data_IF_453016847201
#
_entry.id   IF_453016847201
#
_cell.length_a   1.000
_cell.length_b   1.000
_cell.length_c   1.000
_cell.angle_alpha   90.00
_cell.angle_beta   90.00
_cell.angle_gamma   90.00
#
_symmetry.space_group_name_H-M   'P 1'
#
loop_
_entity.id
_entity.type
_entity.pdbx_description
1 polymer ?
#
# COMPACT_ATOMS: atom_id res chain seq x y z
N UNK A 1 -17.17 21.74 -16.40
CA UNK A 1 -16.92 20.90 -17.71
C UNK A 1 -18.13 21.23 -18.71
N UNK A 2 -17.92 22.11 -19.53
CA UNK A 2 -18.73 22.71 -20.50
C UNK A 2 -18.99 21.13 -21.36
N UNK A 3 -20.34 21.43 -22.01
CA UNK A 3 -20.52 20.36 -22.77
C UNK A 3 -19.67 19.94 -24.27
N UNK A 4 -19.26 21.24 -24.61
CA UNK A 4 -17.72 21.07 -25.96
C UNK A 4 -16.83 20.55 -25.15
N UNK A 5 -16.27 20.93 -24.12
CA UNK A 5 -15.02 20.47 -23.57
C UNK A 5 -15.15 18.38 -23.42
N UNK A 6 -16.49 18.49 -23.04
CA UNK A 6 -16.63 16.80 -22.76
C UNK A 6 -16.87 16.09 -23.94
N UNK A 7 -17.02 16.88 -25.19
CA UNK A 7 -16.93 16.29 -27.13
C UNK A 7 -15.59 16.17 -26.84
N UNK A 8 -14.79 17.22 -27.11
CA UNK A 8 -13.56 17.18 -26.91
C UNK A 8 -12.40 16.04 -26.38
N UNK A 9 -13.04 16.11 -25.06
CA UNK A 9 -12.24 14.71 -23.96
C UNK A 9 -13.00 13.21 -25.12
N UNK A 10 -13.72 13.28 -25.37
CA UNK A 10 -14.22 11.78 -26.01
C UNK A 10 -13.47 11.80 -27.99
N UNK A 11 -13.48 13.04 -28.36
CA UNK A 11 -12.77 12.73 -28.90
C UNK A 11 -11.33 12.62 -29.06
N UNK A 12 -10.58 13.51 -28.07
CA UNK A 12 -8.90 12.68 -27.75
C UNK A 12 -8.95 11.87 -27.49
N UNK A 13 -9.76 10.71 -26.68
CA UNK A 13 -10.22 9.44 -26.33
C UNK A 13 -9.92 8.53 -27.12
N UNK A 14 -10.58 8.75 -28.01
CA UNK A 14 -10.94 7.93 -29.32
C UNK A 14 -9.71 8.08 -30.05
N UNK A 15 -9.28 9.23 -30.32
CA UNK A 15 -8.33 9.22 -31.06
C UNK A 15 -6.93 8.66 -30.37
N UNK A 16 -6.62 8.74 -29.12
CA UNK A 16 -5.79 7.95 -28.23
C UNK A 16 -5.68 6.29 -28.30
N UNK A 17 -6.72 5.87 -28.65
CA UNK A 17 -7.40 4.41 -28.42
C UNK A 17 -6.32 3.54 -29.82
N UNK A 18 -6.01 4.43 -30.72
CA UNK A 18 -5.07 4.21 -31.98
C UNK A 18 -3.72 3.96 -31.96
N UNK A 19 -2.84 4.77 -30.64
CA UNK A 19 -1.62 5.13 -30.63
C UNK A 19 -0.91 4.04 -29.73
N UNK A 20 -0.12 3.75 -29.40
CA UNK A 20 0.42 3.13 -28.28
C UNK A 20 1.89 3.61 -27.60
N UNK A 21 1.72 3.60 -26.38
CA UNK A 21 2.53 4.50 -25.77
C UNK A 21 4.09 4.18 -24.74
N UNK A 22 5.04 4.43 -25.08
CA UNK A 22 5.98 4.41 -24.11
C UNK A 22 5.75 4.22 -22.51
N UNK A 23 5.46 3.40 -21.93
CA UNK A 23 4.98 3.57 -20.53
C UNK A 23 6.45 3.45 -19.34
N UNK A 24 6.33 4.60 -19.06
CA UNK A 24 7.47 4.55 -17.86
C UNK A 24 7.20 5.13 -16.15
N UNK A 25 7.63 4.32 -15.42
CA UNK A 25 7.28 4.21 -14.04
C UNK A 25 6.89 5.49 -13.40
N UNK A 26 7.92 6.25 -13.49
CA UNK A 26 7.62 7.94 -12.62
C UNK A 26 7.10 9.12 -13.88
N UNK A 27 7.70 9.02 -14.97
CA UNK A 27 7.20 10.30 -16.04
C UNK A 27 5.81 9.88 -16.82
N UNK A 28 6.46 9.00 -17.75
CA UNK A 28 5.47 8.91 -18.84
C UNK A 28 4.27 7.55 -18.32
N UNK A 29 3.66 7.61 -16.99
CA UNK A 29 2.87 6.63 -16.56
C UNK A 29 1.23 6.94 -17.18
N UNK A 30 0.32 6.47 -16.75
CA UNK A 30 -1.30 6.65 -16.77
C UNK A 30 -1.37 7.94 -16.25
N UNK A 31 -0.89 8.43 -15.30
CA UNK A 31 -1.29 9.80 -14.63
C UNK A 31 -0.38 10.81 -15.65
N UNK A 32 0.50 10.70 -16.29
CA UNK A 32 1.12 11.87 -16.90
C UNK A 32 -0.03 11.97 -18.47
N UNK A 33 -0.37 10.66 -18.96
CA UNK A 33 -1.31 10.76 -20.36
C UNK A 33 -2.90 11.79 -19.57
N UNK A 34 -3.23 10.94 -18.67
CA UNK A 34 -4.52 11.87 -17.99
C UNK A 34 -4.36 13.35 -18.26
N UNK A 35 -3.64 13.46 -17.63
CA UNK A 35 -2.77 15.17 -17.29
C UNK A 35 -2.65 15.92 -18.08
N UNK A 36 -1.68 15.27 -19.43
CA UNK A 36 -1.69 16.10 -20.54
C UNK A 36 -3.24 16.02 -21.57
N UNK A 37 -3.84 15.15 -21.46
CA UNK A 37 -5.53 15.07 -21.95
C UNK A 37 -5.82 16.33 -21.35
N UNK A 38 -6.04 16.48 -19.87
CA UNK A 38 -7.15 17.42 -19.24
C UNK A 38 -6.05 19.06 -19.69
N UNK A 39 -4.92 18.77 -19.92
CA UNK A 39 -4.11 19.87 -20.49
C UNK A 39 -4.83 20.91 -21.74
N UNK A 40 -5.11 19.69 -22.74
CA UNK A 40 -5.70 20.10 -24.06
C UNK A 40 -6.97 20.26 -23.64
N UNK A 41 -7.85 20.05 -22.98
CA UNK A 41 -9.38 20.51 -22.62
C UNK A 41 -9.63 21.56 -22.11
N UNK A 42 -8.57 22.11 -20.94
CA UNK A 42 -8.85 22.63 -19.72
C UNK A 42 -8.37 24.00 -20.09
N UNK A 43 -7.14 23.83 -21.02
CA UNK A 43 -6.36 24.90 -21.71
C UNK A 43 -5.75 25.49 -20.80
N UNK A 44 -5.66 24.30 -19.55
CA UNK A 44 -4.58 24.97 -18.54
C UNK A 44 -3.57 23.74 -18.10
N UNK A 45 -2.78 24.26 -17.80
CA UNK A 45 -1.03 23.10 -17.42
C UNK A 45 -1.33 22.48 -16.30
N UNK A 46 -2.30 21.75 -16.06
CA UNK A 46 -2.27 20.47 -15.16
C UNK A 46 -0.75 19.66 -15.43
N UNK A 47 -0.29 19.38 -16.31
CA UNK A 47 0.83 18.79 -15.89
C UNK A 47 2.31 19.57 -16.41
N UNK A 48 2.89 19.59 -16.15
CA UNK A 48 4.25 20.74 -16.48
C UNK A 48 5.39 19.46 -16.93
N UNK A 49 6.34 19.39 -17.43
CA UNK A 49 7.34 18.56 -17.65
C UNK A 49 8.21 18.64 -16.41
N UNK A 50 7.34 17.48 -15.51
CA UNK A 50 8.17 17.18 -14.54
C UNK A 50 9.00 16.13 -14.29
N UNK A 51 9.91 15.64 -13.77
CA UNK A 51 10.88 14.72 -13.53
C UNK A 51 10.12 13.16 -13.14
N UNK A 52 8.99 13.55 -12.45
CA UNK A 52 7.88 12.17 -12.33
C UNK A 52 6.26 12.99 -12.30
N UNK A 53 5.50 12.16 -12.39
CA UNK A 53 4.01 12.73 -12.42
C UNK A 53 3.85 10.93 -11.53
N UNK A 54 2.78 11.77 -10.78
CA UNK A 54 2.25 10.76 -9.54
C UNK A 54 0.96 10.87 -9.87
N UNK A 55 -0.40 10.19 -9.57
CA UNK A 55 -1.43 10.48 -10.29
C UNK A 55 -2.37 11.65 -8.56
N UNK A 56 -2.15 11.28 -7.36
CA UNK A 56 -2.31 11.90 -6.55
C UNK A 56 -1.80 13.54 -6.90
N UNK A 57 -0.97 14.12 -7.55
CA UNK A 57 -0.42 15.46 -7.76
C UNK A 57 -1.48 15.75 -8.77
N UNK A 58 -2.15 15.19 -9.95
CA UNK A 58 -3.09 15.29 -10.88
C UNK A 58 -4.45 16.07 -9.98
N UNK A 59 -4.52 14.67 -9.46
CA UNK A 59 -5.67 15.66 -8.40
C UNK A 59 -5.80 16.51 -7.60
N UNK A 60 -4.64 16.52 -7.04
CA UNK A 60 -4.30 18.33 -5.77
C UNK A 60 -3.74 19.21 -6.91
N UNK A 61 -3.85 19.47 -8.32
CA UNK A 61 -3.52 20.55 -9.18
C UNK A 61 -4.97 20.58 -9.35
N UNK A 62 -6.05 19.85 -10.08
CA UNK A 62 -7.97 20.19 -9.80
C UNK A 62 -8.14 20.62 -8.88
N UNK A 63 -7.95 19.88 -7.50
CA UNK A 63 -8.29 20.68 -6.55
C UNK A 63 -8.12 22.44 -6.40
N UNK A 64 -6.93 22.52 -6.27
CA UNK A 64 -6.07 23.92 -6.43
C UNK A 64 -6.77 24.57 -7.25
N UNK A 65 -7.09 24.40 -8.48
CA UNK A 65 -8.21 25.19 -9.90
C UNK A 65 -9.43 25.29 -9.74
N UNK A 66 -9.73 24.31 -8.64
CA UNK A 66 -10.98 24.34 -8.13
C UNK A 66 -12.29 23.68 -9.30
N UNK A 67 -11.59 22.78 -10.12
CA UNK A 67 -12.52 21.87 -11.57
C UNK A 67 -12.92 20.88 -10.74
N UNK A 68 -12.43 20.48 -9.45
CA UNK A 68 -13.65 19.45 -8.70
C UNK A 68 -14.66 19.88 -8.27
N UNK A 69 -16.11 19.92 -8.50
CA UNK A 69 -16.65 19.47 -7.68
C UNK A 69 -17.62 18.26 -7.13
N UNK A 70 -18.91 18.48 -6.32
CA UNK A 70 -19.39 17.00 -5.84
C UNK A 70 -18.32 16.07 -6.08
N UNK A 71 -17.70 15.83 -5.05
CA UNK A 71 -16.64 14.85 -4.79
C UNK A 71 -17.44 13.47 -4.13
N UNK A 72 -17.45 12.04 -5.25
CA UNK A 72 -17.97 11.38 -5.57
C UNK A 72 -17.11 10.47 -4.72
N UNK A 73 -17.40 9.82 -3.74
CA UNK A 73 -15.61 8.65 -3.13
C UNK A 73 -16.47 7.64 -3.01
N UNK A 74 -15.99 6.71 -4.06
CA UNK A 74 -16.29 5.01 -4.31
C UNK A 74 -15.53 3.97 -2.87
N UNK A 75 -15.98 3.66 -1.91
CA UNK A 75 -15.06 2.24 -1.48
C UNK A 75 -14.66 1.68 -2.28
N UNK A 76 -13.04 1.69 -2.74
CA UNK A 76 -12.80 0.29 -3.30
C UNK A 76 -12.86 -0.69 -2.96
N UNK A 77 -13.44 -1.40 -3.98
CA UNK A 77 -14.06 -2.84 -3.78
C UNK A 77 -12.97 -3.77 -2.95
N UNK A 78 -11.58 -3.91 -2.84
CA UNK A 78 -11.39 -4.37 -1.81
C UNK A 78 -11.30 -4.13 -0.10
N UNK A 79 -11.62 -3.11 0.10
CA UNK A 79 -12.28 -2.63 1.22
C UNK A 79 -13.74 -2.87 1.61
N UNK A 80 -14.56 -2.74 0.60
CA UNK A 80 -15.57 -3.49 0.59
C UNK A 80 -15.73 -4.85 0.94
N UNK A 81 -14.84 -5.61 -0.03
CA UNK A 81 -14.62 -7.09 0.06
C UNK A 81 -13.87 -7.44 1.82
N UNK A 82 -13.29 -6.53 2.38
CA UNK A 82 -12.69 -6.85 3.44
C UNK A 82 -14.08 -6.45 5.04
N UNK A 83 -14.60 -5.78 4.61
CA UNK A 83 -15.21 -4.99 5.40
C UNK A 83 -16.67 -5.80 5.47
N UNK A 84 -17.13 -6.44 4.31
CA UNK A 84 -18.14 -8.03 4.34
C UNK A 84 -17.67 -8.85 5.09
N UNK A 85 -16.47 -9.43 4.11
CA UNK A 85 -15.83 -10.45 4.88
C UNK A 85 -15.62 -10.79 6.26
N UNK A 86 -14.89 -9.80 6.83
CA UNK A 86 -14.69 -9.45 8.25
C UNK A 86 -15.95 -9.25 9.62
N UNK A 87 -17.02 -8.82 8.66
CA UNK A 87 -18.17 -8.90 9.59
C UNK A 87 -18.57 -10.33 9.60
N UNK A 88 -18.65 -11.16 8.93
CA UNK A 88 -18.85 -12.78 9.06
C UNK A 88 -18.07 -13.50 10.49
N UNK A 89 -19.03 -14.13 11.29
CA UNK A 89 -18.71 -14.82 12.08
C UNK A 89 -17.68 -16.56 11.62
N UNK A 90 -16.79 -17.13 11.85
CA UNK A 90 -16.45 -17.98 11.69
C UNK A 90 -16.52 -19.00 10.92
N UNK A 91 -18.38 -19.34 11.40
CA UNK A 91 -18.89 -20.23 10.68
C UNK A 91 -19.18 -20.20 9.16
N UNK A 92 -19.73 -18.65 9.36
CA UNK A 92 -20.25 -18.02 8.42
C UNK A 92 -19.03 -17.98 6.92
N UNK A 93 -17.82 -17.55 7.33
CA UNK A 93 -16.55 -17.22 6.33
C UNK A 93 -16.75 -18.68 5.95
N UNK A 94 -16.89 -19.73 6.32
CA UNK A 94 -16.67 -21.22 5.63
C UNK A 94 -17.89 -21.29 4.62
N UNK A 95 -19.20 -21.02 4.99
CA UNK A 95 -20.32 -21.00 4.31
C UNK A 95 -19.91 -20.48 3.10
N UNK A 96 -19.56 -19.37 3.21
CA UNK A 96 -19.54 -18.57 1.64
C UNK A 96 -18.21 -18.94 0.69
N UNK A 97 -17.36 -19.35 1.54
CA UNK A 97 -15.43 -20.15 0.72
C UNK A 97 -16.44 -21.43 0.18
N UNK A 98 -16.85 -22.20 0.53
CA UNK A 98 -17.79 -23.29 0.65
C UNK A 98 -18.58 -23.16 -1.18
N UNK A 99 -19.53 -22.20 -1.05
CA UNK A 99 -19.77 -22.10 -2.38
C UNK A 99 -19.01 -21.28 -3.27
N UNK A 100 -17.84 -21.03 -3.33
CA UNK A 100 -16.22 -21.06 -4.54
C UNK A 100 -16.19 -22.20 -4.84
N UNK A 101 -15.90 -23.46 -3.80
CA UNK A 101 -15.43 -24.23 -4.49
C UNK A 101 -16.37 -25.86 -4.86
N UNK A 102 -17.30 -25.78 -4.24
CA UNK A 102 -18.22 -26.80 -4.22
C UNK A 102 -20.01 -26.14 -5.27
N UNK A 103 -20.57 -26.84 -5.53
CA UNK A 103 -21.51 -26.53 -6.27
C UNK A 103 -22.87 -27.43 -4.96
N UNK A 104 -23.82 -25.88 -5.00
CA UNK A 104 -24.50 -26.69 -4.03
C UNK A 104 -26.18 -25.59 -4.29
N UNK A 105 -26.68 -27.12 -5.40
CA UNK A 105 -28.21 -27.09 -5.35
C UNK A 105 -28.88 -26.56 -4.44
N UNK A 106 -29.93 -26.44 -4.67
CA UNK A 106 -31.56 -25.92 -3.34
C UNK A 106 -30.38 -24.91 -1.94
N UNK A 107 -29.51 -23.85 -2.30
CA UNK A 107 -28.87 -23.35 -1.40
C UNK A 107 -29.74 -23.08 -0.26
N UNK A 108 -29.44 -23.54 1.26
CA UNK A 108 -30.41 -23.12 2.04
C UNK A 108 -29.96 -22.27 3.20
N UNK A 109 -29.19 -21.47 3.24
CA UNK A 109 -28.58 -20.31 3.45
C UNK A 109 -29.22 -19.40 4.04
N UNK A 110 -28.95 -19.04 5.21
CA UNK A 110 -29.71 -17.54 5.65
C UNK A 110 -29.28 -16.17 4.47
N UNK A 111 -30.24 -14.97 4.18
CA UNK A 111 -30.52 -14.15 3.42
C UNK A 111 -28.71 -13.25 3.77
N UNK A 112 -28.20 -13.36 4.65
CA UNK A 112 -26.89 -12.74 5.07
C UNK A 112 -25.88 -12.87 4.48
N UNK A 113 -26.05 -14.52 4.67
CA UNK A 113 -24.64 -15.36 3.81
C UNK A 113 -24.83 -15.02 2.47
N UNK A 114 -25.74 -14.77 1.69
CA UNK A 114 -25.93 -15.32 0.24
C UNK A 114 -26.07 -13.72 -0.16
N UNK A 115 -26.40 -13.15 0.26
CA UNK A 115 -25.91 -12.02 -0.19
C UNK A 115 -24.24 -11.10 0.31
N UNK A 116 -23.57 -11.77 1.22
CA UNK A 116 -22.17 -11.54 1.07
C UNK A 116 -22.16 -12.38 0.49
N UNK A 117 -22.32 -13.90 0.07
CA UNK A 117 -21.10 -14.23 -1.29
C UNK A 117 -21.44 -13.66 -2.20
N UNK A 118 -22.95 -13.34 -2.60
CA UNK A 118 -22.94 -12.46 -4.13
C UNK A 118 -22.07 -11.18 -4.51
N UNK A 119 -21.96 -10.30 -3.42
CA UNK A 119 -21.45 -9.11 -3.28
C UNK A 119 -19.26 -9.63 -3.30
N UNK A 120 -19.37 -10.54 -2.44
CA UNK A 120 -17.88 -11.03 -2.70
C UNK A 120 -17.40 -11.72 -3.62
N UNK A 121 -18.60 -12.55 -4.30
CA UNK A 121 -18.10 -13.45 -6.13
C UNK A 121 -18.63 -11.97 -7.15
N UNK A 122 -18.87 -10.91 -6.88
CA UNK A 122 -19.02 -9.65 -7.61
C UNK A 122 -17.31 -9.41 -7.87
N UNK A 123 -17.27 -9.01 -6.36
CA UNK A 123 -15.17 -8.31 -6.17
C UNK A 123 -14.24 -9.27 -7.29
N UNK A 124 -14.52 -10.54 -7.25
CA UNK A 124 -13.70 -11.69 -7.32
C UNK A 124 -13.79 -11.79 -8.92
N UNK A 125 -14.90 -11.87 -9.25
CA UNK A 125 -15.20 -11.76 -10.71
C UNK A 125 -14.52 -10.52 -11.73
N UNK A 126 -14.88 -9.38 -11.27
CA UNK A 126 -14.17 -8.09 -11.45
C UNK A 126 -12.53 -7.83 -11.52
N UNK A 127 -11.75 -8.77 -10.73
CA UNK A 127 -10.41 -8.70 -10.40
C UNK A 127 -10.29 -10.15 -10.90
N UNK A 128 -10.52 -10.77 -11.02
CA UNK A 128 -10.00 -12.65 -11.47
C UNK A 128 -10.78 -12.78 -12.86
N UNK A 129 -9.98 -12.36 -13.92
CA UNK A 129 -10.97 -12.55 -15.06
C UNK A 129 -11.99 -13.92 -15.44
N UNK A 130 -11.33 -14.97 -14.77
CA UNK A 130 -12.45 -15.93 -14.87
C UNK A 130 -13.10 -16.50 -14.37
N UNK A 131 -14.44 -16.79 -14.30
CA UNK A 131 -15.34 -17.02 -13.51
C UNK A 131 -15.42 -18.37 -13.24
N UNK A 132 -15.20 -19.64 -12.18
CA UNK A 132 -15.26 -20.71 -12.17
C UNK A 132 -16.88 -21.06 -12.81
N UNK A 133 -17.46 -21.92 -13.17
CA UNK A 133 -18.46 -22.55 -13.44
C UNK A 133 -19.24 -22.75 -12.12
N UNK A 134 -18.68 -23.01 -10.89
CA UNK A 134 -19.18 -23.79 -10.14
C UNK A 134 -19.68 -21.89 -9.15
N UNK A 135 -18.95 -21.36 -9.59
CA UNK A 135 -19.27 -19.88 -9.03
C UNK A 135 -20.17 -19.23 -9.77
N UNK A 136 -20.25 -19.60 -11.06
CA UNK A 136 -21.64 -18.86 -11.77
C UNK A 136 -22.89 -19.79 -11.01
N UNK A 137 -22.74 -20.94 -11.13
CA UNK A 137 -24.50 -21.85 -11.03
C UNK A 137 -24.73 -21.53 -9.60
N UNK A 138 -23.58 -21.47 -8.76
CA UNK A 138 -24.02 -20.93 -7.08
C UNK A 138 -24.77 -19.07 -7.04
N UNK A 139 -24.20 -18.41 -7.52
CA UNK A 139 -24.45 -17.15 -7.75
C UNK A 139 -26.24 -17.46 -8.14
N UNK A 140 -26.72 -18.55 -9.37
CA UNK A 140 -28.08 -18.30 -10.04
C UNK A 140 -28.86 -18.88 -9.04
N UNK A 141 -28.14 -19.96 -8.02
CA UNK A 141 -28.95 -20.56 -6.96
C UNK A 141 -29.37 -19.35 -5.94
N UNK A 142 -28.40 -18.74 -5.41
CA UNK A 142 -28.49 -17.43 -4.48
C UNK A 142 -29.42 -16.51 -4.81
N UNK A 143 -29.31 -16.35 -6.01
CA UNK A 143 -30.16 -14.97 -6.58
C UNK A 143 -31.70 -15.78 -6.31
N UNK A 144 -32.15 -16.71 -6.74
CA UNK A 144 -33.12 -17.75 -7.05
C UNK A 144 -33.33 -17.73 -5.34
N UNK A 145 -32.43 -18.02 -4.34
CA UNK A 145 -33.41 -18.52 -3.22
C UNK A 145 -33.73 -17.01 -2.49
N UNK A 146 -33.01 -16.07 -2.56
CA UNK A 146 -32.74 -14.39 -2.02
C UNK A 146 -34.28 -13.67 -2.48
N UNK A 147 -34.88 -14.25 -3.37
CA UNK A 147 -35.87 -14.23 -4.24
C UNK A 147 -36.75 -14.47 -3.86
N UNK A 148 -37.09 -16.06 -3.49
CA UNK A 148 -37.79 -16.45 -2.48
C UNK A 148 -38.21 -15.57 -1.19
N UNK A 149 -37.10 -15.07 -0.35
CA UNK A 149 -37.19 -14.42 0.90
C UNK A 149 -37.43 -13.03 0.22
N UNK A 150 -38.01 -12.49 -0.82
CA UNK A 150 -38.21 -10.98 -1.03
C UNK A 150 -37.23 -10.23 -0.90
N UNK A 151 -36.22 -10.51 -1.24
CA UNK A 151 -34.78 -9.57 -1.24
C UNK A 151 -34.45 -9.09 -2.94
N UNK A 152 -34.89 -7.74 -2.61
CA UNK A 152 -34.48 -7.52 -4.38
C UNK A 152 -33.65 -6.59 -4.27
N UNK A 153 -32.64 -6.69 -5.03
CA UNK A 153 -31.59 -6.03 -5.13
C UNK A 153 -30.72 -5.77 -3.96
N UNK A 154 -29.58 -6.76 -4.40
CA UNK A 154 -28.30 -6.60 -3.27
C UNK A 154 -27.14 -5.38 -4.27
N UNK A 155 -27.80 -4.12 -3.83
CA UNK A 155 -26.51 -3.39 -4.37
C UNK A 155 -26.11 -2.67 -3.17
N UNK A 156 -24.57 -2.21 -3.63
CA UNK A 156 -23.86 -1.53 -2.36
C UNK A 156 -24.45 0.07 -2.87
N UNK A 157 -24.62 0.14 -1.27
CA UNK A 157 -24.79 1.62 -0.75
C UNK A 157 -23.87 2.23 -1.03
N UNK A 158 -23.61 3.22 -1.87
CA UNK A 158 -22.47 4.31 -2.08
C UNK A 158 -22.47 5.20 -0.66
N UNK A 159 -21.37 5.01 -0.37
CA UNK A 159 -20.91 5.74 1.12
C UNK A 159 -21.00 7.26 0.42
N UNK A 160 -21.61 8.22 0.78
CA UNK A 160 -21.02 9.37 0.99
C UNK A 160 -19.85 9.51 1.96
N UNK A 161 -18.60 10.15 1.17
CA UNK A 161 -17.22 10.16 2.08
C UNK A 161 -17.84 11.51 2.22
N UNK A 162 -16.56 11.64 3.75
CA UNK A 162 -16.21 12.88 3.90
C UNK A 162 -15.29 13.90 2.81
N UNK A 163 -15.21 15.26 2.67
CA UNK A 163 -14.22 16.09 1.79
C UNK A 163 -13.32 15.25 1.66
N UNK A 164 -12.39 15.31 0.05
CA UNK A 164 -11.40 14.52 -0.47
C UNK A 164 -10.39 15.43 0.18
N UNK A 165 -9.24 15.20 1.35
CA UNK A 165 -8.17 16.35 1.94
C UNK A 165 -7.36 15.67 0.69
N UNK A 166 -6.12 17.00 0.42
CA UNK A 166 -5.19 16.62 -0.34
C UNK A 166 -4.14 15.28 0.02
N UNK A 167 -4.23 14.49 -1.62
CA UNK A 167 -2.95 13.41 -1.59
C UNK A 167 -1.34 13.68 -0.91
N UNK A 168 -1.00 13.56 0.04
CA UNK A 168 0.24 13.29 0.25
C UNK A 168 1.04 12.88 -0.16
N UNK A 169 1.91 13.19 -1.18
CA UNK A 169 2.70 12.44 -2.20
C UNK A 169 4.05 12.38 -2.03
N UNK A 170 4.67 13.22 -0.94
CA UNK A 170 6.06 13.71 -0.84
C UNK A 170 6.10 13.66 0.79
N UNK A 171 7.30 13.04 1.76
CA UNK A 171 7.69 13.20 2.90
C UNK A 171 9.27 13.53 3.13
N UNK A 172 9.51 15.13 4.05
CA UNK A 172 10.61 15.49 4.42
C UNK A 172 10.47 15.17 6.55
N UNK A 173 11.99 14.23 6.49
CA UNK A 173 11.79 14.14 8.15
C UNK A 173 13.46 14.27 8.90
N UNK A 174 13.46 14.74 10.19
CA UNK A 174 14.42 14.86 10.96
C UNK A 174 14.17 13.53 12.31
N UNK A 175 15.58 13.31 11.92
CA UNK A 175 15.25 12.40 13.69
C UNK A 175 16.62 12.87 14.44
N UNK A 176 16.52 12.64 15.63
CA UNK A 176 17.80 12.06 16.67
C UNK A 176 17.92 11.14 17.35
N UNK A 177 19.22 10.77 17.59
CA UNK A 177 19.28 9.47 18.12
C UNK A 177 20.25 10.25 19.64
N UNK A 178 19.71 8.99 20.34
CA UNK A 178 19.84 9.28 21.99
C UNK A 178 21.72 9.56 22.17
N UNK A 179 22.16 8.88 21.59
CA UNK A 179 24.41 9.00 20.82
C UNK A 179 24.34 10.14 20.36
N UNK A 180 23.91 11.44 19.69
CA UNK A 180 23.96 12.97 19.22
C UNK A 180 24.28 12.44 17.91
N UNK A 181 23.81 11.45 17.14
CA UNK A 181 23.78 11.67 15.73
C UNK A 181 22.00 11.71 15.52
N UNK A 182 22.44 12.58 14.13
CA UNK A 182 21.10 12.86 13.40
C UNK A 182 20.99 12.31 12.04
N UNK A 183 19.81 12.66 11.85
CA UNK A 183 19.40 11.80 10.42
C UNK A 183 18.19 12.87 10.13
N UNK A 184 18.45 13.15 8.57
CA UNK A 184 17.62 13.94 7.58
C UNK A 184 17.14 12.95 6.47
N UNK A 185 16.15 12.87 5.99
CA UNK A 185 14.95 11.97 5.09
C UNK A 185 14.36 12.57 4.43
N UNK A 186 14.66 12.46 3.19
CA UNK A 186 13.96 13.35 2.16
C UNK A 186 13.34 12.35 1.10
N UNK A 187 12.05 11.90 1.16
CA UNK A 187 11.24 10.70 -0.17
C UNK A 187 10.41 11.87 -1.17
N UNK A 188 11.09 11.92 -2.28
CA UNK A 188 10.08 12.61 -3.40
C UNK A 188 8.91 11.85 -3.57
N UNK A 189 8.91 10.86 -3.67
CA UNK A 189 7.70 9.79 -3.77
C UNK A 189 7.67 9.25 -2.72
N UNK A 190 6.13 8.94 -1.97
CA UNK A 190 5.78 8.64 -0.53
C UNK A 190 4.43 8.66 -0.81
N UNK A 191 3.85 7.64 -0.16
CA UNK A 191 2.58 7.17 -0.17
C UNK A 191 2.82 5.87 1.26
N UNK A 192 2.22 6.24 2.00
CA UNK A 192 1.92 5.52 3.37
C UNK A 192 0.24 5.61 3.77
N UNK A 193 -0.10 4.24 4.00
CA UNK A 193 -1.60 3.92 4.30
C UNK A 193 -1.49 3.65 6.20
N UNK A 194 0.22 4.08 6.50
CA UNK A 194 0.33 3.78 8.05
C UNK A 194 -0.43 5.28 8.83
N UNK A 195 -0.53 6.23 7.62
CA UNK A 195 -1.08 7.46 8.16
C UNK A 195 -2.95 7.32 8.14
N UNK A 196 -3.33 6.32 7.67
CA UNK A 196 -4.60 6.29 7.68
C UNK A 196 -5.10 5.43 8.48
N UNK A 197 -6.48 5.82 9.72
CA UNK A 197 -6.23 5.08 11.15
C UNK A 197 -7.42 3.91 10.96
N UNK A 198 -8.23 3.92 9.80
CA UNK A 198 -9.27 2.77 9.70
C UNK A 198 -8.60 1.52 9.10
N UNK A 199 -7.33 1.53 8.88
CA UNK A 199 -6.62 0.72 8.52
C UNK A 199 -5.42 -0.34 9.28
N UNK A 200 -5.68 -1.83 9.63
CA UNK A 200 -4.98 -2.26 9.82
C UNK A 200 -3.72 -2.58 9.04
N UNK A 201 -3.71 -2.73 7.89
CA UNK A 201 -2.99 -3.57 6.32
C UNK A 201 -1.76 -2.01 6.80
N UNK A 202 -0.41 -3.15 6.44
CA UNK A 202 0.90 -1.64 6.20
C UNK A 202 0.91 -2.05 4.83
N UNK A 203 0.63 -1.05 4.23
CA UNK A 203 1.17 -0.46 2.81
C UNK A 203 1.97 0.91 2.57
N UNK A 204 3.07 0.91 2.17
CA UNK A 204 3.85 2.01 1.69
C UNK A 204 4.56 1.89 0.78
N UNK A 205 4.57 2.80 0.12
CA UNK A 205 5.58 3.35 -1.15
C UNK A 205 6.56 4.06 -1.35
N UNK A 206 8.07 4.01 -1.03
CA UNK A 206 9.16 5.11 -1.54
C UNK A 206 9.17 4.73 -2.48
N UNK A 207 9.96 5.84 -2.86
CA UNK A 207 10.97 5.58 -4.28
C UNK A 207 11.71 7.55 -4.17
N UNK A 208 12.91 6.56 -4.59
CA UNK A 208 14.03 7.91 -4.80
C UNK A 208 14.24 8.64 -3.69
N UNK A 209 14.06 7.86 -2.12
CA UNK A 209 14.48 8.37 -1.07
C UNK A 209 15.74 8.95 -0.53
N UNK A 210 16.36 9.94 -0.37
CA UNK A 210 17.84 10.22 0.50
C UNK A 210 17.53 10.61 1.89
N UNK A 211 18.73 9.70 2.35
CA UNK A 211 19.11 9.84 3.77
C UNK A 211 20.22 9.94 4.15
N UNK A 212 20.49 11.45 5.07
CA UNK A 212 21.70 11.63 5.14
C UNK A 212 21.99 11.38 6.81
N UNK A 213 23.01 10.48 7.62
CA UNK A 213 23.02 10.16 8.83
C UNK A 213 24.36 11.08 9.16
N UNK A 214 24.03 12.42 10.50
CA UNK A 214 25.70 13.11 10.83
C UNK A 214 25.79 12.58 11.89
N UNK A 215 27.17 11.81 12.00
CA UNK A 215 27.95 11.11 13.13
C UNK A 215 29.26 12.20 13.93
N UNK A 216 28.76 12.41 15.06
CA UNK A 216 30.09 13.28 15.75
C UNK A 216 31.06 12.72 15.95
N UNK A 217 30.77 11.38 15.96
CA UNK A 217 32.15 10.86 16.12
C UNK A 217 32.85 9.66 15.51
N UNK A 218 31.93 9.64 14.53
CA UNK A 218 32.25 8.32 13.59
C UNK A 218 32.25 8.84 11.83
N UNK A 219 31.94 8.10 10.41
CA UNK A 219 32.26 8.62 9.51
C UNK A 219 30.85 8.92 9.25
N UNK A 220 29.98 10.50 8.29
CA UNK A 220 28.53 10.42 8.05
C UNK A 220 28.42 9.31 7.04
N UNK A 221 26.65 8.92 7.04
CA UNK A 221 26.58 8.17 6.03
C UNK A 221 25.73 8.52 4.85
N UNK A 222 25.64 8.82 3.37
CA UNK A 222 24.28 9.14 2.77
C UNK A 222 24.21 7.45 2.35
N UNK A 223 22.53 7.52 2.49
CA UNK A 223 21.73 5.99 2.15
C UNK A 223 20.64 6.75 0.84
N UNK A 224 21.01 6.78 -0.73
CA UNK A 224 19.66 6.70 -1.31
C UNK A 224 18.72 5.47 -1.05
N UNK A 225 17.60 5.30 -1.07
CA UNK A 225 16.60 4.44 -1.37
C UNK A 225 16.26 4.38 -2.47
N UNK A 226 16.59 3.65 -3.44
CA UNK A 226 15.92 3.20 -4.96
C UNK A 226 14.75 3.07 -4.68
N UNK A 227 13.96 2.01 -3.62
CA UNK A 227 12.89 1.57 -3.74
C UNK A 227 12.66 0.97 -2.29
N UNK A 228 11.16 1.16 -1.68
CA UNK A 228 11.11 0.46 -0.21
C UNK A 228 9.44 0.39 -0.36
N UNK A 229 9.47 -0.55 -1.06
CA UNK A 229 7.60 -1.13 -0.89
C UNK A 229 7.53 -2.33 0.24
N UNK A 230 6.22 -2.09 0.51
CA UNK A 230 5.95 -2.90 1.61
C UNK A 230 3.88 -3.07 1.67
N UNK A 231 3.95 -4.12 1.17
CA UNK A 231 2.29 -5.01 1.59
C UNK A 231 1.96 -5.78 2.33
N UNK A 232 1.83 -5.44 3.87
CA UNK A 232 1.45 -6.91 4.99
C UNK A 232 -0.32 -6.51 5.06
N UNK A 233 -0.68 -7.00 4.15
CA UNK A 233 -1.69 -7.39 4.53
C UNK A 233 -2.97 -8.57 5.19
N UNK A 234 -3.89 -8.95 5.77
CA UNK A 234 -4.53 -9.84 6.19
C UNK A 234 -4.74 -11.00 5.46
N UNK A 235 -4.03 -12.03 5.21
CA UNK A 235 -4.45 -13.33 4.59
C UNK A 235 -6.00 -13.55 3.83
N UNK A 236 -5.72 -14.03 3.21
CA UNK A 236 -7.52 -13.62 2.56
C UNK A 236 -7.73 -15.51 1.63
N UNK A 237 -8.38 -15.98 2.14
CA UNK A 237 -7.90 -17.68 1.78
C UNK A 237 -8.74 -17.51 -0.04
N UNK A 238 -9.70 -16.69 -0.22
CA UNK A 238 -10.62 -16.75 -1.56
C UNK A 238 -9.73 -16.33 -2.64
N UNK A 239 -8.53 -14.77 -2.04
CA UNK A 239 -8.00 -14.01 -2.73
C UNK A 239 -6.91 -14.24 -2.77
N UNK A 240 -6.20 -15.61 -1.71
CA UNK A 240 -4.76 -16.12 -1.80
C UNK A 240 -4.07 -14.72 -1.70
N UNK A 241 -4.15 -13.52 -0.80
CA UNK A 241 -3.26 -12.02 -0.36
C UNK A 241 -2.09 -12.67 0.43
N UNK A 242 -0.83 -12.81 -0.11
CA UNK A 242 0.32 -13.03 0.54
C UNK A 242 0.78 -11.24 0.70
N UNK A 243 1.15 -11.37 1.76
CA UNK A 243 2.23 -10.24 2.39
C UNK A 243 3.39 -10.16 1.69
N UNK A 244 3.76 -9.07 1.56
CA UNK A 244 5.39 -8.79 0.82
C UNK A 244 5.88 -7.55 1.46
N UNK A 245 7.62 -7.40 1.08
CA UNK A 245 8.14 -6.39 1.42
C UNK A 245 9.42 -6.81 0.36
N UNK A 246 9.63 -5.06 -0.41
CA UNK A 246 11.09 -5.33 -1.29
C UNK A 246 11.66 -3.75 -1.00
N UNK A 247 13.19 -4.13 -0.58
CA UNK A 247 14.14 -2.45 -0.65
C UNK A 247 14.88 -2.76 -1.62
N UNK A 248 15.56 -1.46 -1.84
CA UNK A 248 16.88 -1.65 -2.47
C UNK A 248 17.47 0.15 -2.53
N UNK A 249 18.63 -0.36 -1.99
CA UNK A 249 19.20 1.01 -1.70
C UNK A 249 20.55 0.45 -2.07
N UNK A 250 21.29 2.37 -1.67
CA UNK A 250 22.45 2.28 -1.74
C UNK A 250 23.13 3.25 -0.82
N UNK A 251 24.24 2.91 -0.05
CA UNK A 251 24.63 3.36 1.17
C UNK A 251 25.99 3.78 0.97
N UNK A 252 26.10 4.72 0.84
CA UNK A 252 27.70 5.54 0.95
C UNK A 252 28.48 5.88 2.07
N UNK A 253 29.35 4.99 2.75
CA UNK A 253 29.98 5.12 3.88
C UNK A 253 31.26 4.87 4.00
N UNK A 254 32.35 5.85 3.40
CA UNK A 254 33.60 5.75 3.12
C UNK A 254 33.55 4.51 1.84
N UNK A 255 32.76 3.28 1.44
CA UNK A 255 32.66 2.67 0.43
C UNK A 255 30.84 2.87 0.24
N UNK A 256 30.99 1.81 -1.52
CA UNK A 256 29.87 1.91 -1.71
C UNK A 256 29.24 0.37 -0.92
N UNK A 257 28.11 0.55 -0.58
CA UNK A 257 27.05 -0.97 -0.29
C UNK A 257 26.01 -0.85 -1.12
N UNK A 258 25.84 -1.59 -1.83
CA UNK A 258 24.23 -2.04 -2.15
C UNK A 258 24.00 -2.80 -1.18
N UNK A 259 22.03 -2.58 -0.37
CA UNK A 259 21.35 -3.56 -0.02
C UNK A 259 20.14 -3.72 -0.78
N UNK A 260 19.74 -5.34 -0.58
CA UNK A 260 18.59 -5.59 -1.56
C UNK A 260 17.64 -6.61 -0.28
N UNK A 261 16.51 -6.45 -0.29
CA UNK A 261 15.54 -6.92 0.89
C UNK A 261 14.54 -7.36 0.26
N UNK A 262 14.54 -8.81 0.26
CA UNK A 262 13.15 -9.18 -0.41
C UNK A 262 12.37 -10.08 0.79
N UNK A 263 11.17 -9.94 1.22
CA UNK A 263 10.51 -10.88 1.96
C UNK A 263 8.73 -10.83 1.55
N UNK A 264 8.68 -12.39 1.98
CA UNK A 264 7.24 -12.46 1.11
C UNK A 264 6.72 -13.58 2.52
N UNK A 265 5.24 -14.01 2.82
CA UNK A 265 4.67 -14.53 3.71
C UNK A 265 2.97 -14.06 4.16
N UNK A 266 3.02 -14.43 5.11
CA UNK A 266 1.75 -14.11 5.84
C UNK A 266 1.16 -12.91 6.91
N UNK A 267 0.22 -12.60 6.88
CA UNK A 267 -0.57 -11.78 8.18
C UNK A 267 -2.16 -12.08 8.39
N UNK A 268 -2.56 -12.10 9.66
CA UNK A 268 -3.32 -12.48 10.32
C UNK A 268 -3.74 -11.71 11.50
N UNK A 269 -5.13 -11.52 11.03
CA UNK A 269 -5.90 -10.35 12.28
C UNK A 269 -5.40 -10.78 13.75
N UNK A 270 -4.82 -9.62 14.36
CA UNK A 270 -4.71 -9.83 15.85
C UNK A 270 -6.00 -8.93 16.93
N UNK A 271 -6.64 -9.42 17.28
CA UNK A 271 -7.51 -8.73 18.33
C UNK A 271 -7.95 -7.65 17.47
N UNK A 272 -8.98 -7.31 17.64
CA UNK A 272 -9.77 -6.43 16.73
C UNK A 272 -9.17 -5.38 15.94
N UNK A 273 -8.21 -4.53 16.25
CA UNK A 273 -7.60 -3.65 15.56
C UNK A 273 -5.90 -3.79 14.96
N UNK A 274 -5.34 -5.05 15.27
CA UNK A 274 -4.10 -5.80 15.05
C UNK A 274 -3.82 -6.77 13.83
N UNK A 275 -2.42 -6.67 13.57
CA UNK A 275 -2.26 -7.70 12.46
C UNK A 275 -0.96 -7.87 12.71
N UNK A 276 -0.78 -9.62 13.34
CA UNK A 276 0.42 -10.38 12.97
C UNK A 276 0.76 -10.74 11.93
N UNK A 277 1.92 -11.04 11.66
CA UNK A 277 2.51 -11.06 10.43
C UNK A 277 3.91 -11.82 10.52
N UNK A 278 4.14 -13.13 9.58
CA UNK A 278 5.63 -13.54 9.19
C UNK A 278 6.17 -13.73 8.16
N UNK A 279 7.04 -13.21 7.69
CA UNK A 279 7.44 -12.94 6.35
C UNK A 279 9.28 -14.02 6.62
N UNK A 280 9.42 -14.21 5.55
CA UNK A 280 10.28 -15.26 5.17
C UNK A 280 11.19 -14.54 4.22
N UNK A 281 12.39 -13.97 3.82
CA UNK A 281 13.13 -13.45 2.97
C UNK A 281 14.75 -13.62 2.75
N UNK A 282 14.96 -13.03 1.57
CA UNK A 282 16.54 -12.84 1.43
C UNK A 282 16.99 -11.90 1.48
N UNK A 283 18.09 -11.77 2.02
CA UNK A 283 18.75 -10.47 1.98
C UNK A 283 20.29 -10.02 1.40
N UNK A 284 20.49 -9.46 0.49
CA UNK A 284 21.48 -9.15 -0.21
C UNK A 284 22.21 -8.04 -0.39
N UNK A 285 23.50 -8.28 0.02
CA UNK A 285 24.34 -6.96 0.47
C UNK A 285 25.75 -7.35 0.16
N UNK A 286 26.17 -6.89 -1.18
CA UNK A 286 27.52 -6.28 -2.00
C UNK A 286 28.30 -5.01 -1.25
N UNK A 287 29.41 -5.49 -0.99
CA UNK A 287 30.50 -4.65 -0.57
C UNK A 287 31.42 -4.33 -2.03
N UNK A 288 31.32 -3.18 -2.56
CA UNK A 288 32.35 -2.40 -3.29
C UNK A 288 33.74 -2.07 -3.17
N UNK A 289 34.56 -2.87 -2.99
CA UNK A 289 35.85 -2.33 -2.72
C UNK A 289 36.40 -1.95 -4.00
N UNK A 290 36.69 -0.18 -4.42
CA UNK A 290 36.89 0.00 -5.28
C UNK A 290 38.56 -0.62 -6.65
N UNK A 291 38.94 -1.49 -5.16
CA UNK A 291 40.59 -1.71 -5.43
C UNK A 291 40.37 -2.97 -6.36
N UNK A 292 38.98 -3.98 -6.23
CA UNK A 292 39.45 -5.36 -6.66
C UNK A 292 37.96 -5.60 -7.80
N UNK A 293 38.00 -5.32 -8.79
CA UNK A 293 37.08 -5.09 -9.61
C UNK A 293 36.65 -6.88 -10.26
N UNK A 294 36.61 -7.75 -9.16
CA UNK A 294 36.66 -9.18 -9.72
C UNK A 294 36.00 -10.14 -8.91
N UNK A 295 35.73 -9.71 -7.51
CA UNK A 295 35.14 -10.85 -6.53
C UNK A 295 34.08 -9.68 -6.11
N UNK A 296 32.59 -10.21 -6.74
CA UNK A 296 31.43 -9.49 -6.14
C UNK A 296 31.34 -10.76 -4.99
N UNK A 297 31.16 -10.78 -3.61
CA UNK A 297 31.02 -11.83 -2.68
C UNK A 297 29.73 -11.37 -2.24
N UNK A 298 28.79 -11.94 -2.91
CA UNK A 298 27.56 -12.53 -3.33
C UNK A 298 27.42 -13.16 -2.04
N UNK A 299 26.73 -12.15 -0.77
CA UNK A 299 26.04 -12.55 0.45
C UNK A 299 24.90 -12.35 0.39
N UNK A 300 24.22 -13.79 0.44
CA UNK A 300 22.76 -13.73 0.61
C UNK A 300 22.45 -14.57 1.93
N UNK A 301 21.65 -13.56 2.70
CA UNK A 301 21.33 -13.75 3.72
C UNK A 301 19.78 -13.97 3.95
N UNK A 302 19.58 -15.47 4.30
CA UNK A 302 17.98 -15.77 4.83
C UNK A 302 17.45 -14.66 5.59
N UNK A 303 16.30 -14.36 5.43
CA UNK A 303 16.11 -13.91 7.04
C UNK A 303 14.35 -14.28 7.27
N UNK A 304 13.81 -13.97 8.72
CA UNK A 304 12.78 -14.40 9.56
C UNK A 304 12.37 -13.13 10.22
N UNK A 305 11.06 -12.48 9.75
CA UNK A 305 10.86 -11.71 9.87
C UNK A 305 9.10 -11.92 10.79
N UNK A 306 9.25 -11.27 11.83
CA UNK A 306 7.65 -11.46 12.54
C UNK A 306 7.57 -10.15 12.93
N UNK A 307 6.09 -9.32 12.96
CA UNK A 307 5.90 -8.93 13.28
C UNK A 307 4.23 -8.38 14.04
N UNK A 308 4.13 -7.13 14.38
CA UNK A 308 2.49 -7.13 15.50
C UNK A 308 2.74 -5.57 15.30
N UNK A 309 1.13 -5.09 14.31
CA UNK A 309 0.78 -3.88 14.23
C UNK A 309 -0.30 -3.91 14.84
N UNK A 310 -0.76 -2.88 15.81
CA UNK A 310 -1.91 -2.84 16.59
C UNK A 310 -2.21 -0.82 16.72
N UNK A 311 -3.33 -1.01 15.86
CA UNK A 311 -3.96 0.32 16.61
C UNK A 311 -4.50 0.94 17.69
N UNK A 312 -3.64 1.78 18.52
CA UNK A 312 -4.14 1.98 19.54
C UNK A 312 -5.50 3.14 19.92
N UNK A 313 -5.11 3.93 19.24
CA UNK A 313 -6.47 4.72 19.24
C UNK A 313 -6.09 5.75 17.54
N UNK A 314 -7.43 6.38 16.91
CA UNK A 314 -7.32 6.98 15.97
C UNK A 314 -6.30 7.54 15.23
N UNK A 315 -5.51 8.17 16.66
CA UNK A 315 -4.17 9.09 15.92
C UNK A 315 -2.78 8.07 16.55
N UNK A 316 -2.55 7.08 17.06
CA UNK A 316 -1.54 6.41 17.82
C UNK A 316 -1.51 4.44 17.34
N UNK A 317 -0.73 4.49 17.00
CA UNK A 317 -0.07 3.04 16.62
C UNK A 317 1.09 2.38 17.09
N UNK A 318 1.35 1.23 17.80
CA UNK A 318 2.24 0.66 18.36
C UNK A 318 2.73 -0.49 17.18
N UNK A 319 3.69 -0.79 16.54
CA UNK A 319 4.37 -1.39 15.78
C UNK A 319 5.35 -2.28 16.68
N UNK A 320 5.38 -3.29 16.70
CA UNK A 320 6.74 -4.47 17.06
C UNK A 320 7.39 -5.04 15.84
N UNK A 321 8.60 -5.22 15.83
CA UNK A 321 8.97 -6.32 14.94
C UNK A 321 10.31 -7.38 15.01
N UNK A 322 10.40 -8.09 15.23
CA UNK A 322 11.19 -9.31 15.42
C UNK A 322 12.31 -9.51 13.81
N UNK A 323 13.57 -9.62 13.69
CA UNK A 323 14.29 -10.32 12.29
C UNK A 323 15.44 -10.80 12.73
N UNK A 324 15.09 -11.47 12.38
CA UNK A 324 16.69 -12.66 12.25
C UNK A 324 17.42 -12.98 10.89
N UNK A 325 18.45 -12.40 10.59
CA UNK A 325 19.42 -12.46 9.65
C UNK A 325 20.49 -13.49 10.01
N UNK A 326 20.61 -14.63 9.87
CA UNK A 326 21.46 -15.52 10.09
C UNK A 326 22.44 -15.33 10.74
N UNK A 327 22.74 -14.18 11.66
CA UNK A 327 23.60 -14.01 12.65
C UNK A 327 23.69 -12.87 13.70
N UNK A 328 22.11 -12.32 12.97
CA UNK A 328 21.99 -11.06 14.05
C UNK A 328 20.78 -11.19 14.09
N UNK A 329 20.20 -10.60 15.62
CA UNK A 329 18.96 -10.20 15.73
C UNK A 329 18.59 -8.70 15.89
N UNK A 330 17.77 -8.32 15.39
CA UNK A 330 16.89 -7.10 15.23
C UNK A 330 15.50 -6.72 15.89
N UNK A 331 15.70 -6.34 17.20
CA UNK A 331 14.09 -6.10 17.44
C UNK A 331 13.68 -4.34 17.68
N UNK A 332 12.69 -4.24 16.65
CA UNK A 332 12.36 -2.91 16.71
C UNK A 332 10.99 -2.34 16.88
N UNK A 333 11.05 -1.65 17.93
CA UNK A 333 9.41 -1.22 18.38
C UNK A 333 9.22 0.13 18.50
N UNK A 334 8.13 0.15 17.77
CA UNK A 334 7.83 1.82 17.43
C UNK A 334 6.51 2.19 17.61
N UNK A 335 6.49 3.75 17.99
CA UNK A 335 4.90 4.25 18.96
C UNK A 335 4.86 5.51 17.48
N UNK A 336 3.79 5.40 16.77
CA UNK A 336 3.48 6.21 15.70
C UNK A 336 2.25 7.55 15.89
N UNK A 337 2.59 8.83 16.18
CA UNK A 337 1.43 9.53 16.84
C UNK A 337 1.54 10.08 15.54
N UNK A 338 0.28 10.75 14.67
CA UNK A 338 0.22 11.42 13.70
C UNK A 338 -0.57 12.62 14.03
N UNK A 339 -0.48 13.98 13.84
CA UNK A 339 -1.08 14.68 14.12
C UNK A 339 -1.19 15.67 12.73
N UNK A 340 -2.27 15.84 11.96
CA UNK A 340 -2.29 16.60 10.83
C UNK A 340 -0.96 16.14 9.10
N UNK A 341 -0.47 16.93 9.40
CA UNK A 341 0.56 16.58 8.23
C UNK A 341 1.96 16.03 8.84
N UNK A 342 1.99 15.99 10.37
CA UNK A 342 3.01 15.67 11.09
C UNK A 342 3.06 14.34 11.78
N UNK A 343 3.85 13.48 11.24
CA UNK A 343 4.09 12.04 12.11
C UNK A 343 5.14 12.39 12.86
N UNK A 344 4.81 11.94 14.31
CA UNK A 344 6.12 11.67 14.89
C UNK A 344 6.40 10.21 15.44
N UNK A 345 7.19 9.48 15.76
CA UNK A 345 8.19 8.17 15.51
C UNK A 345 8.80 8.32 16.78
N UNK A 346 8.58 7.26 17.51
CA UNK A 346 9.42 7.02 18.67
C UNK A 346 9.89 5.61 18.55
N UNK A 347 11.04 5.52 18.19
CA UNK A 347 11.67 3.62 18.12
C UNK A 347 12.74 3.24 19.01
N UNK A 348 12.30 2.20 19.43
CA UNK A 348 13.77 1.58 20.09
C UNK A 348 14.00 0.46 19.00
N UNK A 349 15.12 0.48 18.64
CA UNK A 349 16.08 -0.33 18.15
C UNK A 349 16.46 -1.09 18.50
N UNK A 350 17.07 -2.49 18.69
CA UNK A 350 17.75 -3.13 19.31
C UNK A 350 18.54 -4.13 18.51
N UNK A 351 19.90 -4.29 18.13
CA UNK A 351 20.66 -4.87 17.46
C UNK A 351 22.39 -5.41 18.10
N UNK A 352 21.46 -6.69 18.38
CA UNK A 352 22.48 -7.66 18.94
C UNK A 352 22.71 -6.81 20.75
N UNK A 353 23.79 -6.40 20.91
CA UNK A 353 24.28 -6.07 22.27
C UNK A 353 24.12 -4.57 22.38
N UNK A 354 23.63 -3.93 20.91
CA UNK A 354 23.38 -2.28 21.20
C UNK A 354 21.84 -2.26 20.99
N UNK A 355 21.72 -0.85 21.92
CA UNK A 355 20.16 -0.32 21.94
C UNK A 355 20.23 1.05 21.71
N UNK A 356 19.15 1.14 20.10
CA UNK A 356 19.25 2.79 20.65
C UNK A 356 18.02 2.92 20.30
N UNK A 357 17.42 4.24 20.84
CA UNK A 357 16.29 4.73 21.13
C UNK A 357 16.78 5.89 20.37
N UNK A 358 15.44 6.32 19.37
CA UNK A 358 15.06 7.39 18.29
C UNK A 358 14.00 8.19 18.09
N UNK A 359 13.86 9.21 17.77
CA UNK A 359 12.77 10.47 18.01
C UNK A 359 12.72 10.98 16.81
N UNK A 360 11.59 10.87 15.41
CA UNK A 360 12.23 11.05 14.59
C UNK A 360 10.81 12.16 14.35
N UNK A 361 10.70 12.72 13.48
CA UNK A 361 9.64 14.49 13.02
C UNK A 361 9.95 13.89 11.57
N UNK A 362 8.41 13.57 10.99
CA UNK A 362 8.38 13.10 9.32
C UNK A 362 6.87 14.40 9.05
N UNK A 363 7.72 15.01 7.89
CA UNK A 363 6.53 16.22 7.47
C UNK A 363 5.64 15.63 6.38
N UNK A 364 4.57 15.40 6.08
CA UNK A 364 3.77 15.23 4.48
C UNK A 364 3.60 15.87 4.19
N UNK A 365 3.31 16.05 2.52
CA UNK A 365 3.16 17.23 1.67
C UNK A 365 2.52 16.62 0.83
#
# INVERSE_FOLDING_TARGET
>A
MFPEQIEDLQLAYIELQNYSFYYYFLDKNCAFIIGKLLNVILLEDIVKKEAYVMPSQIINKLIDASLLENKLFRVSNTKLFNNIFNKLSGSDKKKVIKLFFKKHPNVQYNKEILKSFLLISEYVISNYSSMSDTVRFNRIEAYKRLRELNVFGVRQKDIKSKSVSRIKSESVGVSGLVNGRYEFVYNPVYFSEYSKHDKIDIKSVKCLGIKLKLNPNDSNSLKFNIVDLKNITQYNELLNTFSWEVKSSIIYNDSFLTNQEFNYGLAFNFLNNGLIYSLIGLNYTSFDDITDVLLVDLNFIPAIKIGLNQNLTENLKFFVSYENRFKKDYIKAELLYKHDNLLNKLMLINEGSSSILKLSFEFLF
#
